data_IF_444883957080
#
_entry.id   IF_444883957080
#
_cell.length_a   1.000
_cell.length_b   1.000
_cell.length_c   1.000
_cell.angle_alpha   90.00
_cell.angle_beta   90.00
_cell.angle_gamma   90.00
#
_symmetry.space_group_name_H-M   'P 1'
#
loop_
_entity.id
_entity.type
_entity.pdbx_description
1 polymer ?
#
# COMPACT_ATOMS: atom_id res chain seq x y z
N UNK A 1 21.76 -7.65 -0.80
CA UNK A 1 20.81 -6.74 -0.61
C UNK A 1 21.38 -5.66 0.19
N UNK A 2 21.66 -4.39 -0.68
CA UNK A 2 21.92 -3.52 -0.63
C UNK A 2 21.06 -1.78 -1.47
N UNK A 3 20.35 -2.61 -2.33
CA UNK A 3 19.78 -2.14 -3.49
C UNK A 3 18.30 -1.70 -2.72
N UNK A 4 18.17 -1.31 -1.32
CA UNK A 4 17.00 -1.10 -0.46
C UNK A 4 17.26 0.69 -0.72
N UNK A 5 15.59 1.31 -0.87
CA UNK A 5 15.63 2.87 -0.59
C UNK A 5 14.52 2.72 0.49
N UNK A 6 14.69 3.52 1.37
CA UNK A 6 13.54 3.59 2.53
C UNK A 6 12.84 4.69 1.97
N UNK A 7 11.42 5.09 1.77
CA UNK A 7 11.10 6.07 1.76
C UNK A 7 9.74 6.44 2.50
N UNK A 8 10.29 7.94 3.21
CA UNK A 8 9.17 8.13 4.63
C UNK A 8 7.39 8.09 3.55
N UNK A 9 6.86 8.51 4.28
CA UNK A 9 5.10 9.36 4.31
C UNK A 9 5.54 10.46 4.17
N UNK A 10 4.64 10.79 3.15
CA UNK A 10 4.47 12.60 1.99
C UNK A 10 2.72 12.24 2.37
N UNK A 11 2.85 13.96 2.18
CA UNK A 11 1.13 14.29 2.79
C UNK A 11 0.45 13.60 1.83
N UNK A 12 1.01 13.76 0.39
CA UNK A 12 0.16 12.96 -1.33
C UNK A 12 -0.19 11.43 -0.50
N UNK A 13 0.66 10.67 -0.46
CA UNK A 13 0.65 9.41 0.07
C UNK A 13 -0.51 9.04 1.33
N UNK A 14 -0.19 9.94 2.39
CA UNK A 14 -0.87 10.12 3.84
C UNK A 14 -2.32 10.67 3.30
N UNK A 15 -2.74 11.45 2.47
CA UNK A 15 -4.12 11.52 2.02
C UNK A 15 -4.73 10.42 1.32
N UNK A 16 -4.08 9.49 0.34
CA UNK A 16 -4.31 8.15 -0.49
C UNK A 16 -4.68 7.49 0.81
N UNK A 17 -3.53 7.18 1.26
CA UNK A 17 -3.86 5.90 2.51
C UNK A 17 -5.37 6.64 3.37
N UNK A 18 -5.69 7.72 3.44
CA UNK A 18 -6.64 7.80 4.42
C UNK A 18 -8.31 7.88 3.51
N UNK A 19 -8.08 8.19 2.16
CA UNK A 19 -9.24 7.72 1.61
C UNK A 19 -9.43 6.52 1.41
N UNK A 20 -8.24 5.99 1.04
CA UNK A 20 -8.11 3.88 0.78
C UNK A 20 -8.81 3.37 1.86
N UNK A 21 -8.70 3.99 3.36
CA UNK A 21 -9.04 3.65 4.44
C UNK A 21 -10.69 3.64 4.81
N UNK A 22 -11.19 4.94 4.09
CA UNK A 22 -12.14 5.45 4.57
C UNK A 22 -13.41 4.43 3.56
N UNK A 23 -12.56 4.08 2.52
CA UNK A 23 -13.45 3.42 1.11
C UNK A 23 -13.14 1.51 1.38
N UNK A 24 -12.19 1.29 1.95
CA UNK A 24 -12.41 -0.03 1.57
C UNK A 24 -11.71 -0.49 3.73
N UNK A 25 -12.37 -1.61 3.71
CA UNK A 25 -12.06 -1.99 5.14
C UNK A 25 -10.29 -2.57 5.18
N UNK A 26 -9.56 -1.30 5.54
CA UNK A 26 -7.66 -2.09 5.36
C UNK A 26 -7.62 -1.10 7.08
N UNK A 27 -6.75 -1.74 7.46
CA UNK A 27 -6.08 -1.33 9.06
C UNK A 27 -5.08 -0.23 8.62
N UNK A 28 -4.38 0.80 9.38
CA UNK A 28 -3.59 2.24 8.68
C UNK A 28 -2.45 1.54 8.15
N UNK A 29 -1.97 0.52 8.32
CA UNK A 29 -0.68 -0.15 7.98
C UNK A 29 -0.55 -0.56 6.12
N UNK A 30 -1.73 -0.96 6.18
CA UNK A 30 -1.88 -1.63 4.97
C UNK A 30 -2.39 -0.72 4.04
N UNK A 31 -3.27 0.39 4.58
CA UNK A 31 -3.53 1.76 3.43
C UNK A 31 -2.65 2.32 3.14
N UNK A 32 -1.24 2.44 3.99
CA UNK A 32 -0.03 3.56 3.61
C UNK A 32 0.56 2.46 2.82
N UNK A 33 0.79 1.20 2.94
CA UNK A 33 1.68 0.50 1.67
C UNK A 33 0.82 0.20 0.45
N UNK A 34 -0.66 0.49 0.74
CA UNK A 34 -1.49 0.67 -0.65
C UNK A 34 -1.36 1.73 -1.02
N UNK A 35 -1.62 2.77 -0.54
CA UNK A 35 -1.57 4.45 -1.11
C UNK A 35 -0.15 4.51 -1.43
N UNK A 36 1.41 3.98 -0.87
CA UNK A 36 2.60 4.22 -1.79
C UNK A 36 2.37 3.67 -2.87
N UNK A 37 2.11 2.22 -3.19
CA UNK A 37 2.14 1.01 -4.57
C UNK A 37 1.36 1.88 -5.30
N UNK A 38 0.17 2.49 -5.08
CA UNK A 38 -0.57 3.20 -5.63
C UNK A 38 -0.34 4.30 -6.63
N UNK A 39 0.68 5.14 -5.87
CA UNK A 39 0.90 6.46 -5.75
C UNK A 39 2.09 6.17 -6.99
N UNK A 40 3.03 5.19 -6.89
CA UNK A 40 4.41 4.91 -7.10
C UNK A 40 4.64 4.12 -8.91
N UNK A 41 2.62 3.30 -8.70
CA UNK A 41 2.37 2.17 -9.65
C UNK A 41 3.09 1.26 -9.45
N UNK A 42 3.20 0.96 -8.23
CA UNK A 42 4.36 -0.45 -8.29
C UNK A 42 3.22 -1.46 -7.79
N UNK A 43 3.52 -2.68 -7.36
CA UNK A 43 3.02 -4.18 -6.95
C UNK A 43 3.37 -4.12 -5.55
N UNK A 44 2.86 -4.63 -4.58
CA UNK A 44 2.59 -5.34 -3.75
C UNK A 44 3.28 -6.90 -3.38
N UNK A 45 4.09 -6.88 -2.71
CA UNK A 45 4.93 -8.59 -2.69
C UNK A 45 4.20 -8.67 -1.21
N UNK A 46 3.49 -9.82 -0.76
CA UNK A 46 3.03 -10.08 0.83
C UNK A 46 2.70 -11.60 1.05
N UNK A 47 3.27 -12.26 1.55
CA UNK A 47 2.82 -13.37 2.03
C UNK A 47 1.03 -12.91 2.96
N UNK A 48 0.93 -11.46 3.41
CA UNK A 48 -0.14 -11.73 4.00
C UNK A 48 -1.47 -11.78 3.43
N UNK A 49 -2.25 -12.51 2.81
CA UNK A 49 -3.68 -12.71 2.60
C UNK A 49 -4.42 -11.75 2.60
N UNK A 50 -4.55 -10.91 4.18
CA UNK A 50 -5.32 -9.34 3.79
C UNK A 50 -5.14 -8.48 3.03
N UNK A 51 -4.23 -8.60 2.31
CA UNK A 51 -3.67 -7.29 1.09
C UNK A 51 -4.68 -7.56 -0.11
N UNK A 52 -5.70 -9.16 0.07
CA UNK A 52 -6.16 -9.75 -1.04
C UNK A 52 -7.76 -8.07 -1.50
N UNK A 53 -7.82 -8.07 -0.28
CA UNK A 53 -9.20 -7.32 -0.52
C UNK A 53 -8.91 -5.80 -0.97
N UNK A 54 -7.59 -5.27 -1.44
CA UNK A 54 -7.25 -4.12 -2.11
C UNK A 54 -7.51 -3.83 -3.72
N UNK A 55 -8.16 -3.86 -4.39
CA UNK A 55 -8.72 -3.67 -5.17
C UNK A 55 -7.90 -2.96 -6.54
N UNK A 56 -7.46 -1.71 -6.24
CA UNK A 56 -7.07 -0.71 -6.69
C UNK A 56 -4.94 -0.69 -6.67
N UNK A 57 -4.73 -2.02 -6.24
CA UNK A 57 -3.07 -2.38 -6.34
C UNK A 57 -3.18 -3.33 -6.29
N UNK A 58 -2.09 -3.91 -7.10
CA UNK A 58 -1.55 -5.50 -7.78
C UNK A 58 -0.93 -5.89 -6.76
N UNK A 59 -1.18 -6.96 -6.52
CA UNK A 59 -0.75 -7.77 -5.04
C UNK A 59 -0.09 -9.33 -5.58
N UNK A 60 0.86 -9.43 -5.16
CA UNK A 60 1.81 -11.01 -5.46
C UNK A 60 1.48 -11.66 -3.58
N UNK A 61 1.03 -12.50 -4.07
CA UNK A 61 0.56 -13.25 -2.56
C UNK A 61 2.00 -14.07 -2.80
N UNK A 62 2.73 -14.77 -1.66
CA UNK A 62 3.86 -15.71 -1.69
C UNK A 62 3.64 -16.81 -0.45
#
# INVERSE_FOLDING_TARGET
MNDCVITGLTPEIKNIAIELRQNQILNTPEAIIAARAKFLQLQVVTPDKGFDKIKDVKIILI
#
